data_IF_734916987570
#
_entry.id   IF_734916987570
#
_cell.length_a   1.000
_cell.length_b   1.000
_cell.length_c   1.000
_cell.angle_alpha   90.00
_cell.angle_beta   90.00
_cell.angle_gamma   90.00
#
_symmetry.space_group_name_H-M   'P 1'
#
loop_
_entity.id
_entity.type
_entity.pdbx_description
1 polymer ?
#
# COMPACT_ATOMS: atom_id res chain seq x y z
N UNK A 1 76.65 36.58 28.59
CA UNK A 1 75.78 37.41 28.03
C UNK A 1 75.37 36.79 26.73
N UNK A 2 74.86 35.56 26.76
CA UNK A 2 74.48 34.67 25.52
C UNK A 2 73.49 33.65 25.34
N UNK A 3 72.42 33.61 26.35
CA UNK A 3 71.54 33.25 26.64
C UNK A 3 70.11 33.48 26.28
N UNK A 4 69.92 34.81 25.91
CA UNK A 4 68.67 35.36 26.04
C UNK A 4 68.73 35.85 24.56
N UNK A 5 69.47 35.03 23.64
CA UNK A 5 68.90 35.93 22.07
C UNK A 5 68.56 34.14 21.41
N UNK A 6 68.91 33.39 21.67
CA UNK A 6 68.49 31.65 21.48
C UNK A 6 66.71 31.54 21.48
N UNK A 7 65.97 32.45 22.72
CA UNK A 7 64.64 32.33 23.29
C UNK A 7 63.89 32.82 22.12
N UNK A 8 64.27 33.65 21.75
CA UNK A 8 63.47 34.71 21.24
C UNK A 8 63.08 34.95 19.66
N UNK A 9 64.14 34.23 19.03
CA UNK A 9 63.81 33.12 17.66
C UNK A 9 63.48 31.85 17.44
N UNK A 10 63.24 31.47 18.55
CA UNK A 10 62.43 30.00 18.55
C UNK A 10 60.79 30.24 18.62
N UNK A 11 60.61 31.46 19.69
CA UNK A 11 59.02 32.25 19.84
C UNK A 11 58.43 32.97 18.56
N UNK A 12 59.40 33.40 17.99
CA UNK A 12 58.96 34.14 16.29
C UNK A 12 58.30 33.24 15.55
N UNK A 13 59.41 32.22 16.11
CA UNK A 13 59.05 31.18 14.26
C UNK A 13 58.11 30.26 14.45
N UNK A 14 57.49 29.86 16.44
CA UNK A 14 56.48 29.15 16.45
C UNK A 14 55.20 29.91 15.74
N UNK A 15 55.25 31.28 16.61
CA UNK A 15 53.77 32.33 16.10
C UNK A 15 54.40 32.36 14.66
N UNK A 16 54.56 32.46 13.59
CA UNK A 16 54.89 32.53 12.09
C UNK A 16 53.97 31.47 11.56
N UNK A 17 54.26 29.99 12.34
CA UNK A 17 54.27 28.61 11.34
C UNK A 17 52.28 28.43 11.90
N UNK A 18 51.83 29.12 13.11
CA UNK A 18 50.74 29.29 13.69
C UNK A 18 49.81 30.10 12.82
N UNK A 19 50.43 30.91 12.41
CA UNK A 19 49.86 32.16 11.75
C UNK A 19 49.35 31.54 10.52
N UNK A 20 50.54 31.29 9.94
CA UNK A 20 50.11 30.19 8.43
C UNK A 20 49.47 28.89 8.31
N UNK A 21 48.83 28.24 9.26
CA UNK A 21 48.12 27.18 9.50
C UNK A 21 46.70 27.74 9.61
N UNK A 22 46.33 29.18 10.67
CA UNK A 22 45.34 29.61 10.85
C UNK A 22 44.49 30.08 9.44
N UNK A 23 46.24 30.87 8.42
CA UNK A 23 45.39 31.30 7.41
C UNK A 23 44.61 30.24 6.57
N UNK A 24 45.94 29.01 6.57
CA UNK A 24 45.41 27.85 5.37
C UNK A 24 44.07 27.18 5.73
N UNK A 25 43.79 27.04 7.11
CA UNK A 25 42.56 27.09 7.64
C UNK A 25 41.21 27.85 7.01
N UNK A 26 40.96 28.87 7.20
CA UNK A 26 40.66 30.10 6.79
C UNK A 26 40.22 29.70 5.39
N UNK A 27 41.35 29.78 4.71
CA UNK A 27 41.07 29.40 2.94
C UNK A 27 40.55 27.77 2.98
N UNK A 28 40.13 26.84 3.41
CA UNK A 28 39.71 26.01 3.49
C UNK A 28 38.21 25.77 4.08
N UNK A 29 38.29 26.70 4.98
CA UNK A 29 36.56 27.28 5.40
C UNK A 29 35.83 27.94 4.50
N UNK A 30 36.68 28.60 3.58
CA UNK A 30 36.16 29.22 2.71
C UNK A 30 35.52 28.43 1.30
N UNK A 31 36.45 27.92 1.22
CA UNK A 31 36.34 26.86 -0.17
C UNK A 31 35.15 25.75 0.73
N UNK A 32 34.68 24.91 1.87
CA UNK A 32 34.01 24.20 2.06
C UNK A 32 32.63 25.26 2.09
N UNK A 33 32.99 26.34 2.67
CA UNK A 33 31.52 27.27 2.39
C UNK A 33 30.88 27.60 0.85
N UNK A 34 32.04 27.53 0.17
CA UNK A 34 31.28 27.97 -1.28
C UNK A 34 31.03 26.74 -1.61
N UNK A 35 31.51 25.58 -1.58
CA UNK A 35 31.10 23.77 -1.73
C UNK A 35 29.50 23.69 -1.08
N UNK A 36 29.70 23.72 0.34
CA UNK A 36 28.17 23.75 0.48
C UNK A 36 27.06 24.90 -0.39
N UNK A 37 27.04 26.45 -0.44
CA UNK A 37 26.65 26.66 -0.98
C UNK A 37 26.08 26.31 -2.72
N UNK A 38 26.84 25.85 -3.18
CA UNK A 38 26.28 24.79 -4.33
C UNK A 38 25.77 24.04 -4.39
N UNK A 39 25.86 22.86 -3.17
CA UNK A 39 24.95 21.50 -3.06
C UNK A 39 23.73 22.16 -2.39
N UNK A 40 23.43 23.15 -1.74
CA UNK A 40 22.40 23.72 -1.56
C UNK A 40 21.54 24.14 -2.57
N UNK A 41 22.12 25.15 -3.37
CA UNK A 41 20.78 25.45 -4.75
C UNK A 41 21.13 23.91 -5.72
N UNK A 42 21.50 23.32 -5.79
CA UNK A 42 21.61 22.39 -6.41
C UNK A 42 20.47 21.27 -6.05
N UNK A 43 20.18 21.40 -4.75
CA UNK A 43 19.51 20.62 -3.78
C UNK A 43 17.75 21.32 -4.16
N UNK A 44 17.94 22.59 -4.21
CA UNK A 44 16.72 23.32 -4.09
C UNK A 44 16.32 23.68 -5.47
N UNK A 45 17.17 23.10 -6.42
CA UNK A 45 16.62 22.81 -8.03
C UNK A 45 15.72 21.57 -8.02
N UNK A 46 16.40 20.29 -7.37
CA UNK A 46 15.75 19.03 -7.68
C UNK A 46 14.56 19.06 -6.92
N UNK A 47 14.58 19.93 -5.83
CA UNK A 47 13.17 20.15 -4.61
C UNK A 47 11.87 20.80 -5.63
N UNK A 48 12.15 21.84 -6.62
CA UNK A 48 11.81 22.41 -8.05
C UNK A 48 11.07 21.50 -8.45
N UNK A 49 12.17 20.36 -9.06
CA UNK A 49 10.91 19.15 -10.00
C UNK A 49 10.25 18.18 -9.46
N UNK A 50 10.13 18.25 -7.94
CA UNK A 50 9.65 17.64 -7.07
C UNK A 50 7.98 17.53 -7.45
N UNK A 51 7.57 18.19 -7.57
CA UNK A 51 5.86 18.69 -7.83
C UNK A 51 5.60 18.15 -9.38
N UNK A 52 6.65 18.32 -10.31
CA UNK A 52 6.39 18.29 -11.69
C UNK A 52 6.84 16.41 -12.06
N UNK A 53 7.38 15.77 -10.91
CA UNK A 53 8.05 14.72 -11.05
C UNK A 53 6.68 13.92 -10.39
N UNK A 54 6.00 14.23 -9.29
CA UNK A 54 4.61 13.79 -8.64
C UNK A 54 3.41 13.26 -9.55
N UNK A 55 3.45 14.53 -10.50
CA UNK A 55 2.03 14.80 -11.53
C UNK A 55 2.31 13.98 -12.53
N UNK A 56 4.10 13.70 -12.95
CA UNK A 56 4.05 12.42 -14.27
C UNK A 56 4.20 11.23 -13.66
N UNK A 57 4.01 10.92 -12.35
CA UNK A 57 3.98 9.38 -12.13
C UNK A 57 2.75 9.18 -11.55
N UNK A 58 1.70 10.19 -11.28
CA UNK A 58 0.33 10.41 -11.44
C UNK A 58 -0.30 10.16 -12.23
N UNK A 59 0.34 10.93 -13.40
CA UNK A 59 -0.62 10.03 -14.64
C UNK A 59 0.03 9.53 -15.33
N UNK A 60 1.00 8.70 -15.06
CA UNK A 60 1.93 7.72 -16.16
C UNK A 60 0.67 6.55 -16.05
N UNK A 61 0.47 5.99 -17.06
CA UNK A 61 -0.76 4.50 -17.26
C UNK A 61 0.14 3.60 -16.20
N UNK A 62 -1.13 3.21 -15.71
CA UNK A 62 -0.69 2.22 -14.77
C UNK A 62 -0.72 0.33 -15.85
N UNK A 63 0.36 0.22 -15.64
CA UNK A 63 0.60 -1.35 -15.92
C UNK A 63 1.22 -2.02 -14.59
N UNK A 64 0.50 -3.16 -14.21
CA UNK A 64 1.33 -3.57 -12.90
C UNK A 64 0.55 -4.93 -12.71
N UNK A 65 0.94 -6.08 -12.64
CA UNK A 65 0.78 -7.45 -12.01
C UNK A 65 0.44 -7.56 -11.46
N UNK A 66 -0.57 -7.69 -10.60
CA UNK A 66 -0.95 -8.69 -9.05
C UNK A 66 -1.26 -10.12 -9.13
N UNK A 67 -0.27 -10.81 -8.60
CA UNK A 67 -0.76 -12.38 -8.32
C UNK A 67 -1.83 -11.72 -7.01
N UNK A 68 -2.99 -12.79 -7.44
CA UNK A 68 -3.92 -13.20 -6.54
C UNK A 68 -4.55 -14.34 -6.39
N UNK A 69 -3.51 -15.54 -6.49
CA UNK A 69 -3.87 -17.12 -6.53
C UNK A 69 -4.28 -17.47 -4.50
N UNK A 70 -3.60 -16.83 -4.28
CA UNK A 70 -3.83 -17.01 -2.81
C UNK A 70 -4.86 -15.96 -1.77
N UNK A 71 -5.61 -15.34 -2.47
CA UNK A 71 -6.49 -14.32 -2.07
C UNK A 71 -8.15 -14.99 -2.09
N UNK A 72 -8.82 -14.67 -1.12
CA UNK A 72 -9.88 -14.72 -1.41
C UNK A 72 -11.07 -14.40 -2.21
N UNK A 73 -11.11 -15.07 -3.34
CA UNK A 73 -12.00 -15.03 -4.81
C UNK A 73 -13.53 -15.10 -4.81
N UNK A 74 -14.26 -14.38 -5.42
CA UNK A 74 -15.41 -14.53 -5.87
C UNK A 74 -15.54 -14.26 -7.44
N UNK A 75 -17.02 -15.04 -7.91
CA UNK A 75 -16.66 -15.67 -9.23
C UNK A 75 -16.01 -16.51 -10.18
N UNK A 76 -15.96 -17.29 -11.38
CA UNK A 76 -15.13 -17.88 -12.18
C UNK A 76 -13.52 -17.36 -12.41
N UNK A 77 -12.82 -18.26 -12.25
CA UNK A 77 -11.05 -17.71 -12.46
C UNK A 77 -11.09 -18.07 -13.73
N UNK A 78 -11.90 -18.65 -14.41
CA UNK A 78 -11.92 -18.19 -16.04
C UNK A 78 -12.52 -16.53 -16.48
N UNK A 79 -12.47 -16.03 -15.13
CA UNK A 79 -13.50 -14.87 -15.86
C UNK A 79 -12.41 -13.81 -16.67
N UNK A 80 -12.69 -13.13 -17.90
CA UNK A 80 -11.65 -12.34 -18.27
C UNK A 80 -10.87 -11.46 -17.58
N UNK A 81 -12.06 -10.49 -16.96
CA UNK A 81 -11.23 -9.49 -15.99
C UNK A 81 -11.38 -9.62 -14.69
N UNK A 82 -10.60 -9.38 -13.82
CA UNK A 82 -10.78 -9.45 -12.26
C UNK A 82 -10.33 -7.79 -12.03
N UNK A 83 -10.96 -7.33 -10.84
CA UNK A 83 -11.13 -6.21 -9.92
C UNK A 83 -10.94 -6.96 -8.22
N UNK A 84 -9.43 -5.91 -8.12
CA UNK A 84 -9.17 -6.36 -6.73
C UNK A 84 -9.29 -5.08 -5.56
N UNK A 85 -10.35 -5.85 -4.84
CA UNK A 85 -10.57 -5.05 -4.06
C UNK A 85 -9.27 -4.51 -2.93
N UNK A 86 -8.93 -3.26 -2.55
CA UNK A 86 -7.95 -2.79 -1.19
C UNK A 86 -8.75 -2.72 -0.43
N UNK A 87 -9.07 -3.27 0.45
CA UNK A 87 -10.11 -2.63 1.81
C UNK A 87 -9.36 -2.92 3.16
N UNK A 88 -10.44 -2.18 4.10
CA UNK A 88 -10.07 -2.33 5.62
C UNK A 88 -11.06 -2.55 6.27
N UNK A 89 -11.37 -3.67 7.26
CA UNK A 89 -12.87 -3.80 7.39
C UNK A 89 -13.19 -2.42 8.58
N UNK A 90 -12.30 -1.66 9.20
CA UNK A 90 -12.56 -0.60 10.32
C UNK A 90 -12.81 0.48 9.51
N UNK A 91 -12.83 0.69 8.24
CA UNK A 91 -12.91 1.69 7.03
C UNK A 91 -14.32 2.10 6.93
N UNK A 92 -15.39 3.30 7.08
CA UNK A 92 -16.51 3.26 7.06
C UNK A 92 -16.80 3.25 5.82
N UNK A 93 -15.76 3.40 5.04
CA UNK A 93 -16.14 3.95 3.49
C UNK A 93 -16.12 2.79 2.82
N UNK A 94 -15.10 1.25 3.34
CA UNK A 94 -15.07 -0.24 2.83
C UNK A 94 -16.75 -0.63 3.11
N UNK A 95 -17.09 -0.51 4.22
CA UNK A 95 -18.43 -0.87 4.55
C UNK A 95 -19.77 -0.69 4.42
N UNK A 96 -19.89 1.00 3.51
CA UNK A 96 -20.39 1.60 2.87
C UNK A 96 -20.71 0.72 1.39
N UNK A 97 -19.11 0.55 0.99
CA UNK A 97 -19.02 0.35 -0.08
C UNK A 97 -19.70 -1.27 -0.57
N UNK A 98 -19.74 -2.42 0.57
CA UNK A 98 -19.86 -3.60 0.51
C UNK A 98 -21.34 -3.62 1.10
N UNK A 99 -22.37 -2.97 1.37
CA UNK A 99 -23.57 -3.01 1.47
C UNK A 99 -23.59 -2.01 0.59
N UNK A 100 -23.61 -0.86 -0.04
CA UNK A 100 -24.82 -0.24 -1.48
C UNK A 100 -24.10 -0.45 -2.35
N UNK A 101 -22.85 -0.87 -2.95
CA UNK A 101 -22.21 -1.20 -4.47
C UNK A 101 -21.88 -2.83 -4.34
N UNK A 102 -21.71 -3.47 -3.56
CA UNK A 102 -20.67 -4.50 -4.03
C UNK A 102 -21.98 -5.79 -4.50
N UNK A 103 -23.02 -5.76 -3.64
CA UNK A 103 -23.95 -6.69 -4.08
C UNK A 103 -24.61 -6.60 -5.33
N UNK A 104 -24.86 -5.30 -6.19
CA UNK A 104 -25.35 -5.17 -6.83
C UNK A 104 -23.88 -5.25 -8.63
N UNK A 105 -22.88 -4.96 -8.11
CA UNK A 105 -21.75 -5.14 -8.86
C UNK A 105 -21.60 -6.81 -8.90
N UNK A 106 -21.80 -7.67 -7.76
CA UNK A 106 -21.62 -9.06 -7.71
C UNK A 106 -22.93 -9.86 -8.56
N UNK A 107 -24.08 -9.46 -8.77
CA UNK A 107 -24.93 -9.74 -9.53
C UNK A 107 -25.00 -9.93 -10.92
N UNK A 108 -24.42 -8.40 -11.15
CA UNK A 108 -24.28 -8.40 -12.57
C UNK A 108 -23.25 -9.13 -13.04
N UNK A 109 -22.10 -8.86 -13.00
CA UNK A 109 -20.75 -9.12 -13.39
C UNK A 109 -19.75 -10.42 -12.57
N UNK A 110 -20.51 -10.44 -11.09
CA UNK A 110 -19.57 -11.50 -10.93
C UNK A 110 -20.40 -13.16 -10.92
N UNK A 111 -21.02 -13.25 -10.61
CA UNK A 111 -22.11 -14.15 -11.15
C UNK A 111 -22.74 -14.65 -12.44
N UNK A 112 -22.15 -13.47 -12.97
CA UNK A 112 -22.13 -14.24 -14.45
C UNK A 112 -20.90 -14.43 -15.41
N UNK A 113 -19.86 -14.63 -14.39
CA UNK A 113 -18.95 -15.01 -14.89
C UNK A 113 -17.73 -13.81 -15.70
N UNK A 114 -18.52 -12.84 -15.94
CA UNK A 114 -17.66 -11.82 -16.25
C UNK A 114 -16.73 -10.91 -16.11
N UNK A 115 -16.78 -11.19 -14.46
CA UNK A 115 -15.53 -10.32 -13.20
C UNK A 115 -15.20 -11.21 -12.11
N UNK A 116 -13.88 -11.62 -12.13
CA UNK A 116 -13.54 -12.03 -10.76
C UNK A 116 -13.11 -11.22 -9.89
N UNK A 117 -14.14 -11.68 -8.88
CA UNK A 117 -13.67 -10.36 -7.59
C UNK A 117 -12.94 -10.92 -6.65
N UNK A 118 -11.25 -10.29 -5.99
CA UNK A 118 -10.71 -10.45 -5.46
C UNK A 118 -10.30 -9.71 -4.13
N UNK A 119 -10.82 -10.29 -2.81
CA UNK A 119 -9.98 -9.39 -1.76
C UNK A 119 -8.96 -9.03 -1.16
N UNK A 120 -8.42 -7.90 -0.86
CA UNK A 120 -6.88 -8.01 -0.73
C UNK A 120 -7.02 -6.62 0.42
N UNK A 121 -6.32 -7.16 1.96
CA UNK A 121 -6.24 -6.32 2.88
C UNK A 121 -5.47 -5.09 2.62
N UNK A 122 -6.11 -4.34 3.14
CA UNK A 122 -5.70 -2.96 3.28
C UNK A 122 -5.66 -2.09 4.37
N UNK A 123 -5.52 -2.43 5.70
CA UNK A 123 -5.54 -1.80 6.97
C UNK A 123 -4.76 -0.36 7.09
N UNK A 124 -5.54 0.38 7.17
CA UNK A 124 -4.52 2.12 7.33
C UNK A 124 -4.36 2.25 8.32
N UNK A 125 -3.23 3.00 8.74
CA UNK A 125 -2.74 3.22 10.53
C UNK A 125 -3.29 3.71 11.42
N UNK A 126 -4.01 4.15 11.42
CA UNK A 126 -5.31 4.87 12.30
C UNK A 126 -6.40 4.07 12.05
N UNK A 127 -6.40 2.75 11.85
CA UNK A 127 -7.00 1.62 12.36
C UNK A 127 -6.93 0.51 12.81
N UNK A 128 -6.83 0.85 14.29
CA UNK A 128 -5.84 -0.30 15.09
C UNK A 128 -6.10 -1.25 15.26
N UNK A 129 -8.01 -1.83 14.98
CA UNK A 129 -8.48 -3.03 14.70
C UNK A 129 -8.42 -3.87 13.58
N UNK A 130 -8.30 -3.24 12.09
CA UNK A 130 -8.10 -3.74 11.45
C UNK A 130 -7.53 -4.86 10.55
N UNK A 131 -6.15 -4.84 11.24
CA UNK A 131 -5.38 -6.22 10.99
C UNK A 131 -5.57 -6.98 11.41
N UNK A 132 -6.33 -6.84 12.57
CA UNK A 132 -7.13 -8.57 13.43
C UNK A 132 -7.84 -8.60 12.78
N UNK A 133 -8.93 -8.14 12.83
CA UNK A 133 -10.30 -8.45 11.77
C UNK A 133 -10.05 -9.07 10.36
N UNK A 134 -8.83 -8.22 9.85
CA UNK A 134 -8.16 -8.96 8.43
C UNK A 134 -7.66 -10.71 8.61
N UNK A 135 -7.04 -10.67 10.17
CA UNK A 135 -6.00 -12.07 10.03
C UNK A 135 -7.71 -12.86 10.27
N UNK A 136 -8.42 -11.90 11.12
CA UNK A 136 -9.80 -13.20 11.22
C UNK A 136 -10.62 -13.50 10.06
N UNK A 137 -10.58 -13.04 8.78
CA UNK A 137 -11.40 -13.10 7.59
C UNK A 137 -10.79 -14.05 7.39
N UNK A 138 -9.04 -14.43 6.92
CA UNK A 138 -8.22 -15.60 6.77
C UNK A 138 -8.21 -16.58 7.70
N UNK A 139 -8.49 -16.52 8.39
CA UNK A 139 -8.96 -17.58 9.39
C UNK A 139 -10.33 -18.15 9.57
N UNK A 140 -11.27 -17.63 8.95
CA UNK A 140 -12.53 -17.95 8.79
C UNK A 140 -12.61 -18.58 7.17
N UNK A 141 -11.63 -18.05 6.31
CA UNK A 141 -11.32 -18.62 4.61
C UNK A 141 -10.49 -19.81 5.18
N UNK A 142 -9.84 -20.51 5.88
CA UNK A 142 -9.40 -21.84 6.13
C UNK A 142 -10.50 -22.76 6.15
N UNK A 143 -11.78 -22.36 6.76
CA UNK A 143 -13.02 -23.19 6.85
C UNK A 143 -14.10 -23.23 5.73
N UNK A 144 -13.49 -22.06 4.99
CA UNK A 144 -14.27 -21.86 3.29
C UNK A 144 -15.40 -21.18 3.83
N UNK A 145 -15.30 -20.04 5.07
CA UNK A 145 -16.16 -19.00 5.02
C UNK A 145 -15.73 -17.49 5.20
N UNK A 146 -15.32 -17.39 4.06
CA UNK A 146 -14.20 -15.99 4.05
C UNK A 146 -15.09 -14.84 3.96
N UNK A 147 -16.18 -15.20 2.70
CA UNK A 147 -17.61 -14.39 2.68
C UNK A 147 -18.63 -13.62 3.62
N UNK A 148 -18.86 -15.08 4.53
CA UNK A 148 -19.66 -14.87 5.78
C UNK A 148 -18.97 -14.20 7.06
N UNK A 149 -17.56 -14.14 7.05
CA UNK A 149 -17.02 -13.57 8.30
C UNK A 149 -16.94 -11.99 7.53
N UNK A 150 -16.31 -12.00 6.00
CA UNK A 150 -16.00 -10.47 5.60
C UNK A 150 -17.44 -9.61 5.94
N UNK A 151 -18.80 -10.44 5.52
CA UNK A 151 -20.30 -9.73 5.68
C UNK A 151 -20.32 -9.05 7.44
N UNK A 152 -19.75 -10.54 8.26
CA UNK A 152 -20.22 -9.72 10.12
C UNK A 152 -19.20 -8.91 10.44
N UNK A 153 -18.10 -8.77 9.64
CA UNK A 153 -16.99 -7.67 10.11
C UNK A 153 -17.55 -6.40 9.38
N UNK A 154 -17.97 -6.27 8.41
CA UNK A 154 -18.90 -5.03 7.89
C UNK A 154 -19.72 -4.32 8.95
N UNK A 155 -20.90 -5.59 9.14
CA UNK A 155 -22.10 -5.41 9.30
C UNK A 155 -21.71 -4.83 11.13
N UNK A 156 -20.61 -5.24 11.54
CA UNK A 156 -20.15 -4.60 13.22
C UNK A 156 -18.67 -3.84 12.97
N UNK A 157 -18.80 -3.33 12.18
CA UNK A 157 -17.15 -1.77 12.54
C UNK A 157 -17.09 -1.76 13.87
N UNK A 158 -18.21 -1.18 14.41
CA UNK A 158 -18.40 -0.47 15.55
C UNK A 158 -17.36 -1.41 16.69
N UNK A 159 -17.59 -2.81 16.69
CA UNK A 159 -17.28 -3.77 17.39
C UNK A 159 -16.24 -5.07 17.35
N UNK A 160 -15.15 -4.26 16.00
CA UNK A 160 -14.02 -5.57 15.94
C UNK A 160 -13.01 -5.65 16.97
N UNK A 161 -13.13 -5.36 18.14
CA UNK A 161 -12.21 -5.55 19.13
C UNK A 161 -12.26 -7.07 19.01
N UNK A 162 -10.71 -7.61 19.28
CA UNK A 162 -10.28 -8.94 19.20
C UNK A 162 -10.89 -10.07 20.10
N UNK A 163 -11.71 -9.11 21.28
CA UNK A 163 -12.36 -10.45 22.23
C UNK A 163 -14.03 -10.48 21.61
N UNK A 164 -14.51 -10.03 20.40
CA UNK A 164 -15.32 -9.91 19.92
C UNK A 164 -15.83 -11.21 18.55
N UNK A 165 -14.50 -11.13 18.20
CA UNK A 165 -14.10 -11.78 16.86
C UNK A 165 -14.20 -13.44 16.89
N UNK A 166 -14.43 -13.98 18.31
CA UNK A 166 -14.52 -15.52 18.15
C UNK A 166 -16.43 -15.20 18.63
N UNK A 167 -17.21 -14.45 18.91
CA UNK A 167 -18.48 -14.48 18.75
C UNK A 167 -19.01 -14.70 17.09
N UNK A 168 -18.64 -14.14 16.05
CA UNK A 168 -18.32 -13.93 14.98
C UNK A 168 -18.20 -15.08 14.38
N UNK A 169 -17.34 -15.82 14.71
CA UNK A 169 -16.85 -17.30 14.33
C UNK A 169 -18.30 -18.61 14.61
N UNK A 170 -18.53 -18.05 15.98
CA UNK A 170 -19.63 -18.82 16.27
C UNK A 170 -20.96 -18.80 15.80
N UNK A 171 -21.30 -17.55 15.08
CA UNK A 171 -22.51 -16.87 14.47
C UNK A 171 -22.58 -17.30 13.09
N UNK A 172 -21.63 -17.72 12.98
CA UNK A 172 -21.35 -18.00 11.08
C UNK A 172 -21.03 -19.62 11.08
N UNK A 173 -21.10 -20.31 12.55
CA UNK A 173 -20.98 -21.23 12.51
C UNK A 173 -19.41 -22.28 12.49
N UNK A 174 -18.75 -21.38 12.33
CA UNK A 174 -16.90 -22.07 12.73
C UNK A 174 -16.65 -22.60 13.44
N UNK A 175 -15.83 -24.10 13.25
CA UNK A 175 -15.42 -24.41 14.91
C UNK A 175 -14.16 -23.73 15.64
N UNK A 176 -15.28 -23.55 16.60
CA UNK A 176 -14.18 -22.29 17.80
C UNK A 176 -12.84 -22.75 17.78
N UNK A 177 -12.51 -24.23 18.04
CA UNK A 177 -11.34 -24.21 18.55
C UNK A 177 -9.93 -23.64 17.40
N UNK A 178 -10.47 -24.26 15.98
CA UNK A 178 -9.70 -23.81 14.64
C UNK A 178 -9.86 -22.87 14.62
N UNK A 179 -10.74 -22.02 14.72
CA UNK A 179 -10.73 -20.43 14.71
C UNK A 179 -9.55 -20.40 15.84
N UNK A 180 -9.90 -20.08 16.86
CA UNK A 180 -9.17 -19.13 18.13
C UNK A 180 -7.09 -19.55 17.72
N UNK A 181 -7.15 -21.20 17.41
CA UNK A 181 -5.93 -21.51 17.52
C UNK A 181 -5.64 -20.73 15.78
N UNK A 182 -6.23 -20.46 15.01
CA UNK A 182 -6.17 -19.80 14.13
C UNK A 182 -5.39 -18.64 14.31
N UNK A 183 -6.21 -17.72 15.03
CA UNK A 183 -6.17 -16.46 15.00
C UNK A 183 -5.31 -16.06 15.98
N UNK A 184 -4.85 -16.42 17.28
CA UNK A 184 -4.10 -16.51 18.44
C UNK A 184 -2.41 -16.94 17.63
N UNK A 185 -2.67 -17.70 16.59
CA UNK A 185 -1.49 -17.98 16.09
C UNK A 185 -0.74 -16.97 15.25
N UNK A 186 -1.45 -15.70 14.45
CA UNK A 186 -0.96 -14.98 14.31
C UNK A 186 -0.66 -15.20 12.69
N UNK A 187 -0.50 -16.34 12.08
CA UNK A 187 0.29 -17.16 10.93
C UNK A 187 -0.61 -16.17 9.88
N UNK A 188 -1.61 -15.32 9.81
CA UNK A 188 -2.00 -14.44 8.83
C UNK A 188 -1.70 -13.00 8.54
N UNK A 189 -0.55 -12.70 9.55
CA UNK A 189 -0.26 -10.80 9.81
C UNK A 189 0.36 -11.06 8.37
N UNK A 190 1.37 -11.40 8.13
CA UNK A 190 2.70 -11.59 7.04
C UNK A 190 1.59 -11.27 6.10
N UNK A 191 0.30 -11.87 5.63
CA UNK A 191 -0.40 -11.95 4.60
C UNK A 191 -1.04 -10.42 3.92
N UNK A 192 -1.67 -10.30 5.55
CA UNK A 192 -2.40 -8.94 5.31
C UNK A 192 -1.10 -7.57 5.67
N UNK A 193 -0.10 -7.99 5.83
CA UNK A 193 1.57 -6.97 5.22
C UNK A 193 1.47 -6.86 3.91
N UNK A 194 1.14 -8.00 2.67
CA UNK A 194 1.52 -8.47 1.62
C UNK A 194 0.43 -7.30 0.62
N UNK A 195 -0.80 -6.92 1.31
CA UNK A 195 -1.60 -6.59 0.68
C UNK A 195 -1.35 -4.66 0.28
N UNK A 196 -0.46 -4.52 1.85
CA UNK A 196 -0.15 -3.26 1.81
C UNK A 196 0.96 -3.20 0.94
N UNK A 197 2.01 -3.30 0.65
CA UNK A 197 2.70 -3.39 -0.46
C UNK A 197 2.41 -3.46 -1.88
N UNK A 198 1.15 -4.57 -2.25
CA UNK A 198 0.32 -4.02 -3.66
C UNK A 198 0.17 -2.72 -3.20
N UNK A 199 -0.84 -2.17 -2.52
CA UNK A 199 -1.60 -1.57 -2.98
C UNK A 199 -0.46 0.11 -2.74
N UNK A 200 1.05 -0.01 -2.61
CA UNK A 200 1.81 0.79 -2.75
C UNK A 200 2.39 1.08 -4.04
N UNK A 201 2.51 -0.28 -4.67
CA UNK A 201 2.95 -0.71 -5.93
C UNK A 201 1.92 -0.12 -6.96
N UNK A 202 0.96 -0.09 -6.73
CA UNK A 202 -0.72 0.43 -7.45
C UNK A 202 -0.70 2.24 -7.03
N UNK A 203 0.16 2.68 -6.11
CA UNK A 203 0.22 4.24 -5.86
C UNK A 203 -1.10 4.25 -5.26
N UNK A 204 -2.11 3.13 -4.48
CA UNK A 204 -2.90 3.38 -3.53
C UNK A 204 -2.71 3.94 -2.30
N UNK A 205 -3.28 4.62 -1.71
CA UNK A 205 -3.65 5.85 -0.81
C UNK A 205 -4.46 5.85 0.48
N UNK A 206 -5.60 4.95 0.32
CA UNK A 206 -6.74 4.88 0.66
C UNK A 206 -7.54 3.67 0.68
N UNK A 207 -8.79 3.39 1.56
CA UNK A 207 -9.54 2.22 1.40
C UNK A 207 -11.34 2.98 1.15
N UNK A 208 -12.27 2.33 0.37
CA UNK A 208 -11.92 1.08 -0.74
C UNK A 208 -10.91 1.75 -1.60
N UNK A 209 -9.94 1.24 -2.46
CA UNK A 209 -9.43 1.28 -4.13
C UNK A 209 -9.91 0.11 -4.56
N UNK A 210 -9.98 0.19 -6.17
CA UNK A 210 -9.98 -1.27 -7.02
C UNK A 210 -9.18 -1.12 -7.73
N UNK A 211 -7.93 -1.85 -7.90
CA UNK A 211 -7.62 -2.34 -9.38
C UNK A 211 -8.44 -2.98 -10.43
N UNK A 212 -8.68 -2.59 -11.25
CA UNK A 212 -9.15 -3.70 -12.50
C UNK A 212 -8.10 -3.82 -13.18
N UNK A 213 -8.61 -4.88 -14.06
CA UNK A 213 -7.27 -5.36 -15.16
C UNK A 213 -8.00 -6.93 -15.90
N UNK A 214 -7.17 -7.26 -16.83
CA UNK A 214 -7.25 -8.46 -17.20
C UNK A 214 -7.10 -9.52 -16.53
N UNK A 215 -7.45 -10.58 -16.31
CA UNK A 215 -6.78 -11.79 -15.38
C UNK A 215 -5.97 -12.31 -16.46
N UNK A 216 -4.83 -13.05 -15.86
CA UNK A 216 -4.28 -14.46 -16.71
C UNK A 216 -4.90 -15.29 -16.88
N UNK A 217 -4.71 -15.85 -18.08
CA UNK A 217 -5.22 -16.91 -18.34
C UNK A 217 -5.58 -18.12 -17.67
N UNK A 218 -4.51 -18.84 -16.24
CA UNK A 218 -5.03 -19.67 -15.29
C UNK A 218 -5.72 -18.83 -13.78
N UNK A 219 -5.60 -17.60 -14.17
CA UNK A 219 -6.39 -16.87 -13.23
C UNK A 219 -6.08 -16.56 -11.73
N UNK A 220 -4.33 -17.01 -11.86
CA UNK A 220 -3.83 -16.74 -10.66
C UNK A 220 -3.13 -15.19 -10.42
N UNK A 221 -3.08 -14.35 -11.68
CA UNK A 221 -2.44 -12.93 -11.51
C UNK A 221 -3.77 -11.84 -12.68
N UNK A 222 -3.28 -11.06 -12.12
CA UNK A 222 -4.17 -9.69 -12.97
C UNK A 222 -3.20 -8.76 -13.33
N UNK A 223 -3.29 -7.87 -14.73
CA UNK A 223 -2.40 -7.06 -15.17
C UNK A 223 -3.50 -5.74 -14.79
N UNK A 224 -3.13 -5.17 -13.80
CA UNK A 224 -4.10 -3.80 -13.44
C UNK A 224 -3.68 -2.28 -14.55
N UNK A 225 -4.63 -2.44 -14.88
CA UNK A 225 -4.72 -1.16 -15.98
C UNK A 225 -5.70 0.12 -15.68
N UNK A 226 -6.39 -0.19 -14.61
CA UNK A 226 -7.39 0.88 -14.05
C UNK A 226 -7.57 0.91 -12.62
N UNK A 227 -7.57 1.95 -12.15
CA UNK A 227 -7.72 2.25 -10.69
C UNK A 227 -8.94 2.98 -10.49
N UNK A 228 -9.84 2.31 -9.27
CA UNK A 228 -10.96 3.27 -9.16
C UNK A 228 -10.86 3.39 -7.87
N UNK A 229 -11.24 4.98 -6.99
CA UNK A 229 -10.61 5.15 -6.13
C UNK A 229 -12.08 5.75 -4.80
N UNK A 230 -12.41 4.99 -3.80
CA UNK A 230 -13.23 5.30 -2.78
C UNK A 230 -14.03 4.73 -3.21
N UNK A 231 -15.65 4.31 -2.18
CA UNK A 231 -16.50 3.67 -2.43
C UNK A 231 -17.57 4.87 -3.52
N UNK A 232 -17.19 3.92 -4.86
CA UNK A 232 -17.94 5.02 -5.86
C UNK A 232 -19.25 3.68 -6.08
N UNK A 233 -20.02 4.63 -6.75
CA UNK A 233 -21.31 3.96 -7.01
C UNK A 233 -21.42 2.64 -8.60
N UNK A 234 -21.84 2.02 -8.37
CA UNK A 234 -21.84 0.82 -9.22
C UNK A 234 -21.74 1.53 -11.27
N UNK A 235 -22.37 2.66 -11.40
CA UNK A 235 -21.87 3.16 -12.40
C UNK A 235 -20.66 3.18 -12.89
N UNK A 236 -19.67 3.42 -12.11
CA UNK A 236 -18.18 4.02 -12.12
C UNK A 236 -17.52 2.74 -12.39
N UNK A 237 -18.14 1.75 -11.86
CA UNK A 237 -17.30 0.06 -12.41
C UNK A 237 -17.80 -0.03 -13.20
N UNK A 238 -19.00 -0.04 -13.82
CA UNK A 238 -20.13 -0.24 -15.07
C UNK A 238 -19.14 0.23 -16.10
N UNK A 239 -18.43 1.42 -16.08
CA UNK A 239 -17.59 2.33 -17.14
C UNK A 239 -16.58 1.79 -17.45
N UNK A 240 -15.54 1.22 -16.18
CA UNK A 240 -14.65 0.88 -16.50
C UNK A 240 -14.38 -0.73 -17.01
N UNK A 241 -15.25 -1.71 -16.80
CA UNK A 241 -15.43 -2.93 -17.12
C UNK A 241 -16.06 -3.17 -18.28
N UNK A 242 -16.48 -2.12 -18.78
CA UNK A 242 -17.65 -2.00 -20.57
C UNK A 242 -16.21 -1.72 -21.47
N UNK A 243 -15.46 -0.31 -20.62
CA UNK A 243 -14.22 -0.10 -21.55
C UNK A 243 -13.55 -1.10 -21.80
N UNK A 244 -12.77 -1.78 -21.13
CA UNK A 244 -12.14 -2.96 -21.04
C UNK A 244 -12.65 -4.11 -21.87
N UNK A 245 -13.56 -4.71 -21.76
CA UNK A 245 -14.18 -5.53 -22.58
C UNK A 245 -14.59 -5.02 -23.88
N UNK A 246 -14.52 -4.06 -24.20
CA UNK A 246 -14.06 -3.70 -25.65
C UNK A 246 -13.29 -3.31 -26.02
N UNK A 247 -12.36 -3.19 -25.20
CA UNK A 247 -10.40 -2.91 -25.79
C UNK A 247 -9.58 -4.29 -25.35
N UNK A 248 -10.22 -5.28 -25.06
CA UNK A 248 -9.98 -6.75 -24.80
C UNK A 248 -8.92 -7.36 -26.66
N UNK A 249 -7.80 -7.49 -26.62
CA UNK A 249 -7.44 -8.05 -27.65
C UNK A 249 -7.63 -9.42 -28.42
N UNK A 250 -8.33 -10.25 -27.77
CA UNK A 250 -8.73 -11.57 -27.88
C UNK A 250 -10.08 -11.60 -28.17
N UNK A 251 -11.04 -10.42 -28.48
CA UNK A 251 -12.53 -10.69 -29.04
C UNK A 251 -12.83 -9.98 -30.27
N UNK A 252 -11.42 -10.15 -31.17
CA UNK A 252 -11.61 -10.58 -32.75
C UNK A 252 -11.40 -11.67 -33.05
#
# INVERSE_FOLDING_TARGET
MTLALACTTSIVTAQSVESAAAEDLKRDIEILRSELAKVRKDLDEVRALAPIHSLIEENRPLDVVVEVADYPTAGAQTSPLTIVEFSDFQCPYCGRYSRDTYPALKEKYVDQGTLKYVFMDYPLPNHPLAPKAAEAAHCADEQGQFWEMHDVLFANQNNLAETSLPGYATAIGLDETKFAECLDSGKYAAKVEVGKVEAQRLRIRGTPSFGLGYSSFDGTSVRVVRLIRGAQPLAAFEAGIEELLKSDPGSN
#
